data_IF_836126666318
#
_entry.id   IF_836126666318
#
_cell.length_a   1.000
_cell.length_b   1.000
_cell.length_c   1.000
_cell.angle_alpha   90.00
_cell.angle_beta   90.00
_cell.angle_gamma   90.00
#
_symmetry.space_group_name_H-M   'P 1'
#
loop_
_entity.id
_entity.type
_entity.pdbx_description
1 polymer ?
#
# COMPACT_ATOMS: atom_id res chain seq x y z
N UNK A 1 -65.71 22.18 -63.43
CA UNK A 1 -65.46 20.48 -63.43
C UNK A 1 -63.68 20.53 -62.85
N UNK A 2 -63.65 19.52 -62.07
CA UNK A 2 -62.18 19.66 -61.48
C UNK A 2 -61.04 18.85 -61.80
N UNK A 3 -59.90 19.01 -61.55
CA UNK A 3 -59.06 19.21 -61.27
C UNK A 3 -58.22 17.36 -61.59
N UNK A 4 -57.01 17.27 -61.96
CA UNK A 4 -56.03 17.09 -61.30
C UNK A 4 -54.15 18.03 -61.32
N UNK A 5 -53.81 18.13 -60.67
CA UNK A 5 -52.28 18.03 -60.03
C UNK A 5 -51.48 17.40 -60.77
N UNK A 6 -50.04 17.07 -61.29
CA UNK A 6 -48.69 17.31 -60.40
C UNK A 6 -47.57 17.13 -61.03
N UNK A 7 -46.85 18.35 -60.65
CA UNK A 7 -45.58 17.87 -60.36
C UNK A 7 -44.50 17.84 -61.50
N UNK A 8 -43.92 18.61 -61.77
CA UNK A 8 -42.38 19.22 -62.15
C UNK A 8 -41.51 17.64 -61.74
N UNK A 9 -40.19 18.00 -63.06
CA UNK A 9 -38.58 17.66 -62.35
C UNK A 9 -37.85 17.83 -63.71
N UNK A 10 -36.63 18.30 -63.15
CA UNK A 10 -35.76 18.67 -64.03
C UNK A 10 -35.27 17.91 -64.69
N UNK A 11 -34.19 18.62 -66.31
CA UNK A 11 -33.56 18.77 -66.97
C UNK A 11 -31.83 17.93 -66.32
N UNK A 12 -31.13 17.38 -67.78
CA UNK A 12 -29.70 17.92 -67.72
C UNK A 12 -28.66 16.40 -67.42
N UNK A 13 -27.63 16.01 -67.75
CA UNK A 13 -27.37 15.67 -68.54
C UNK A 13 -25.85 15.06 -68.52
N UNK A 14 -25.60 14.30 -69.53
CA UNK A 14 -24.32 13.23 -69.75
C UNK A 14 -22.60 14.17 -69.47
N UNK A 15 -22.25 13.02 -68.85
CA UNK A 15 -20.65 13.59 -69.22
C UNK A 15 -19.86 13.04 -68.42
N UNK A 16 -19.25 12.11 -68.59
CA UNK A 16 -18.50 10.98 -67.95
C UNK A 16 -16.73 11.85 -68.30
N UNK A 17 -16.04 12.05 -67.06
CA UNK A 17 -14.46 11.89 -66.83
C UNK A 17 -13.61 10.91 -65.65
N UNK A 18 -13.30 10.37 -66.40
CA UNK A 18 -12.30 9.19 -65.80
C UNK A 18 -11.00 9.77 -65.53
N UNK A 19 -10.71 9.98 -63.96
CA UNK A 19 -9.28 10.12 -63.63
C UNK A 19 -8.86 8.99 -62.20
N UNK A 20 -8.48 7.97 -62.69
CA UNK A 20 -7.92 6.87 -61.73
C UNK A 20 -6.84 7.58 -60.77
N UNK A 21 -7.90 7.72 -59.32
CA UNK A 21 -6.87 7.72 -57.93
C UNK A 21 -6.23 6.52 -57.38
N UNK A 22 -5.05 6.28 -57.74
CA UNK A 22 -3.89 5.43 -57.60
C UNK A 22 -4.46 5.69 -55.84
N UNK A 23 -4.88 4.85 -55.35
CA UNK A 23 -5.26 4.95 -53.42
C UNK A 23 -3.94 3.95 -52.85
N UNK A 24 -2.60 4.55 -52.73
CA UNK A 24 -2.26 4.02 -51.51
C UNK A 24 -2.85 3.28 -49.99
N UNK A 25 -3.09 2.36 -50.59
CA UNK A 25 -3.66 1.36 -49.27
C UNK A 25 -2.35 1.30 -48.29
N UNK A 26 -2.12 1.87 -46.99
CA UNK A 26 -1.02 1.72 -46.04
C UNK A 26 -1.66 0.00 -44.89
N UNK A 27 -0.82 -0.60 -45.29
CA UNK A 27 -1.00 -1.72 -44.25
C UNK A 27 -0.99 -1.09 -42.74
N UNK A 28 -2.80 -1.67 -42.29
CA UNK A 28 -3.17 -1.20 -41.20
C UNK A 28 -2.33 -2.38 -40.23
N UNK A 29 -1.31 -1.99 -39.53
CA UNK A 29 -0.38 -2.70 -38.86
C UNK A 29 -1.36 -2.93 -37.20
N UNK A 30 -1.97 -4.19 -36.81
CA UNK A 30 -2.71 -4.14 -35.99
C UNK A 30 -1.19 -5.05 -34.87
N UNK A 31 -0.76 -4.04 -34.11
CA UNK A 31 -0.09 -4.18 -33.30
C UNK A 31 -1.10 -5.34 -32.41
N UNK A 32 -0.69 -6.39 -32.21
CA UNK A 32 -1.11 -7.47 -31.08
C UNK A 32 -0.44 -6.45 -29.92
N UNK A 33 -1.29 -6.47 -29.16
CA UNK A 33 -1.32 -5.53 -27.92
C UNK A 33 -0.55 -6.88 -26.95
N UNK A 34 0.51 -7.18 -26.91
CA UNK A 34 1.31 -8.25 -25.73
C UNK A 34 0.56 -7.86 -24.72
N UNK A 35 -0.52 -8.09 -24.12
CA UNK A 35 -1.29 -8.26 -22.74
C UNK A 35 -0.04 -8.65 -21.96
N UNK A 36 0.86 -7.49 -21.31
CA UNK A 36 1.55 -7.61 -20.15
C UNK A 36 0.02 -7.75 -18.64
N UNK A 37 0.40 -9.00 -18.59
CA UNK A 37 -0.38 -9.50 -17.27
C UNK A 37 -0.04 -8.59 -16.58
N UNK A 38 -0.88 -7.39 -16.21
CA UNK A 38 -0.74 -6.44 -14.37
C UNK A 38 -0.41 -8.04 -13.69
N UNK A 39 1.17 -7.82 -13.12
CA UNK A 39 1.25 -8.89 -11.96
C UNK A 39 0.56 -8.51 -11.10
N UNK A 40 -0.61 -8.68 -10.61
CA UNK A 40 -0.88 -8.35 -9.45
C UNK A 40 0.12 -8.34 -8.25
N UNK A 41 0.54 -7.43 -7.89
CA UNK A 41 1.71 -7.63 -6.62
C UNK A 41 0.36 -8.18 -5.79
N UNK A 42 0.49 -9.23 -5.07
CA UNK A 42 -0.39 -9.68 -3.44
C UNK A 42 -0.12 -9.00 -2.89
N UNK A 43 -1.06 -8.53 -1.77
CA UNK A 43 -1.12 -7.65 -0.64
C UNK A 43 0.26 -8.23 0.16
N UNK A 44 1.10 -7.50 0.37
CA UNK A 44 2.30 -8.39 1.59
C UNK A 44 1.66 -8.71 3.07
N UNK A 45 1.56 -9.74 3.39
CA UNK A 45 1.33 -10.10 4.81
C UNK A 45 2.06 -10.14 5.86
N UNK A 46 1.51 -8.78 6.91
CA UNK A 46 2.40 -8.70 8.32
C UNK A 46 1.96 -10.14 9.14
N UNK A 47 2.74 -10.91 9.38
CA UNK A 47 2.76 -12.22 10.08
C UNK A 47 2.92 -11.60 11.72
N UNK A 48 4.14 -11.27 11.78
CA UNK A 48 4.57 -11.14 13.01
C UNK A 48 5.53 -10.10 13.25
N UNK A 49 5.12 -9.55 14.68
CA UNK A 49 6.43 -8.08 15.41
C UNK A 49 7.05 -8.57 16.39
N UNK A 50 8.10 -8.55 16.77
CA UNK A 50 9.24 -8.63 17.13
C UNK A 50 10.14 -7.88 17.68
N UNK A 51 10.83 -7.49 19.01
CA UNK A 51 11.62 -7.23 19.79
C UNK A 51 12.95 -7.32 20.18
N UNK A 52 13.61 -6.74 20.59
CA UNK A 52 14.95 -7.20 21.50
C UNK A 52 15.72 -6.10 21.70
N UNK A 53 16.12 -5.79 22.80
CA UNK A 53 17.50 -5.10 23.47
C UNK A 53 18.51 -5.55 22.94
N UNK A 54 19.37 -4.18 22.39
CA UNK A 54 20.87 -4.36 22.10
C UNK A 54 21.84 -3.30 23.42
N UNK A 55 22.91 -3.56 22.86
CA UNK A 55 23.41 -2.66 23.99
C UNK A 55 23.73 -1.35 23.64
N UNK A 56 23.10 -0.30 21.97
CA UNK A 56 23.23 0.79 21.96
C UNK A 56 21.86 1.13 20.66
N UNK A 57 21.12 0.40 21.23
CA UNK A 57 19.22 0.34 20.36
C UNK A 57 18.65 -0.80 20.98
N UNK A 58 17.43 -0.52 21.12
CA UNK A 58 16.33 -1.76 21.16
C UNK A 58 15.48 -1.61 19.48
N UNK A 59 15.40 -2.90 19.26
CA UNK A 59 14.99 -3.29 17.91
C UNK A 59 13.23 -3.43 18.04
N UNK A 60 12.44 -2.90 17.02
CA UNK A 60 11.33 -4.05 16.54
C UNK A 60 11.62 -4.48 15.18
N UNK A 61 11.32 -5.34 14.83
CA UNK A 61 11.01 -6.14 13.49
C UNK A 61 9.35 -6.56 13.44
N UNK A 62 9.18 -6.26 12.16
CA UNK A 62 8.04 -6.42 11.76
C UNK A 62 8.19 -7.54 10.80
N UNK A 63 7.78 -8.71 10.62
CA UNK A 63 8.29 -9.92 9.58
C UNK A 63 6.94 -9.95 8.76
N UNK A 64 7.47 -10.21 7.53
CA UNK A 64 6.19 -9.96 6.36
C UNK A 64 6.42 -11.52 5.36
N UNK A 65 5.31 -11.53 4.67
CA UNK A 65 5.24 -12.51 3.47
C UNK A 65 5.13 -11.74 2.06
N UNK A 66 5.80 -11.98 1.29
CA UNK A 66 5.76 -11.11 -0.01
C UNK A 66 6.54 -10.29 -0.30
N UNK A 67 6.32 -9.10 -0.06
CA UNK A 67 7.52 -7.86 0.25
C UNK A 67 7.27 -7.16 1.32
N UNK A 68 8.42 -6.01 1.42
CA UNK A 68 8.57 -5.04 2.51
C UNK A 68 7.71 -3.83 1.57
N UNK A 69 6.19 -3.73 1.98
CA UNK A 69 5.53 -2.34 1.66
C UNK A 69 6.18 -0.87 1.65
N UNK A 70 5.34 0.16 1.16
CA UNK A 70 5.85 1.68 1.91
C UNK A 70 5.58 1.45 3.24
N UNK A 71 6.82 1.78 4.23
CA UNK A 71 6.40 2.53 5.58
C UNK A 71 6.53 3.37 5.98
N UNK A 72 5.10 4.07 6.72
CA UNK A 72 5.76 5.57 7.11
C UNK A 72 5.70 5.75 8.93
N UNK A 73 6.57 6.29 9.48
CA UNK A 73 7.06 6.38 10.38
C UNK A 73 6.92 7.40 11.38
N UNK A 74 5.72 8.47 12.13
CA UNK A 74 5.64 8.99 12.61
C UNK A 74 4.84 9.27 14.10
N UNK A 75 5.65 10.49 14.98
CA UNK A 75 5.91 10.19 16.19
C UNK A 75 4.45 11.26 16.23
N UNK A 76 3.82 10.85 17.15
CA UNK A 76 2.45 10.97 16.90
C UNK A 76 2.65 11.27 18.75
N UNK A 77 1.85 12.28 19.12
CA UNK A 77 1.07 12.58 20.62
C UNK A 77 0.08 11.32 21.20
N UNK A 78 -0.46 11.25 20.55
CA UNK A 78 -1.02 9.51 21.12
C UNK A 78 -1.34 9.03 20.00
N UNK A 79 -2.07 7.55 20.46
CA UNK A 79 -1.94 6.51 19.32
C UNK A 79 -3.52 6.50 19.78
N UNK A 80 -3.76 5.72 18.45
CA UNK A 80 -5.73 5.20 18.33
C UNK A 80 -5.69 3.63 17.48
N UNK A 81 -6.36 3.32 18.34
CA UNK A 81 -6.90 2.08 17.46
C UNK A 81 -7.72 2.57 15.96
N UNK A 82 -7.10 1.38 15.19
CA UNK A 82 -7.94 2.00 13.56
C UNK A 82 -9.60 1.74 13.48
N UNK A 83 -10.21 2.46 13.11
CA UNK A 83 -11.63 2.00 12.77
C UNK A 83 -12.65 2.72 14.25
N UNK A 84 -11.83 1.96 15.65
CA UNK A 84 -12.81 2.98 16.35
C UNK A 84 -12.20 3.89 17.07
N UNK A 85 -11.40 4.36 17.11
CA UNK A 85 -10.96 5.69 17.23
C UNK A 85 -10.71 5.85 18.94
N UNK A 86 -10.53 4.70 19.82
CA UNK A 86 -10.45 4.28 20.99
C UNK A 86 -8.57 4.67 21.27
N UNK A 87 -8.33 5.35 22.00
CA UNK A 87 -7.00 5.61 22.77
C UNK A 87 -6.24 4.16 23.21
N UNK A 88 -5.29 3.96 22.20
CA UNK A 88 -4.52 2.87 22.58
C UNK A 88 -3.75 3.19 23.62
N UNK A 89 -4.38 2.03 24.96
CA UNK A 89 -3.32 2.07 26.53
C UNK A 89 -2.15 1.51 26.46
N UNK A 90 -1.16 1.87 26.35
CA UNK A 90 0.18 1.50 26.13
C UNK A 90 1.44 2.56 27.00
N UNK A 91 1.73 2.43 27.87
CA UNK A 91 2.42 2.93 28.98
C UNK A 91 3.97 3.26 28.26
N UNK A 92 4.04 4.78 28.12
CA UNK A 92 4.77 5.91 27.64
C UNK A 92 4.59 7.24 27.55
N UNK A 93 5.39 8.33 26.96
CA UNK A 93 5.31 9.72 27.28
C UNK A 93 5.31 9.88 25.82
N UNK A 94 5.91 9.24 25.11
CA UNK A 94 6.38 9.49 23.25
C UNK A 94 5.78 8.56 22.75
N UNK A 95 5.40 8.72 21.27
CA UNK A 95 4.88 7.42 20.76
C UNK A 95 5.11 7.16 19.28
N UNK A 96 5.17 6.33 18.50
CA UNK A 96 5.33 6.52 17.01
C UNK A 96 4.53 5.44 16.34
N UNK A 97 3.60 5.86 15.35
CA UNK A 97 2.58 5.02 14.59
C UNK A 97 3.60 4.52 13.50
N UNK A 98 3.78 3.43 13.18
CA UNK A 98 4.27 2.70 11.92
C UNK A 98 3.36 2.38 10.79
N UNK A 99 2.82 3.13 9.64
CA UNK A 99 2.10 2.20 9.22
C UNK A 99 2.56 1.54 7.72
N UNK A 100 2.06 0.45 7.36
CA UNK A 100 2.57 -0.64 6.25
C UNK A 100 1.27 -0.23 5.44
N UNK A 101 1.48 0.58 3.98
CA UNK A 101 0.79 0.33 2.88
C UNK A 101 1.09 -0.34 1.73
N UNK A 102 0.48 -0.98 1.11
CA UNK A 102 -0.40 -1.59 1.05
C UNK A 102 -0.14 -3.16 1.66
N UNK A 103 -0.55 -3.40 2.87
CA UNK A 103 -0.17 -4.66 3.58
C UNK A 103 -1.75 -5.00 3.93
N UNK A 104 -1.72 -6.58 4.65
CA UNK A 104 -2.77 -7.15 5.47
C UNK A 104 -2.53 -8.11 6.38
N UNK A 105 -3.25 -7.93 7.02
CA UNK A 105 -2.55 -9.06 8.62
C UNK A 105 -3.71 -10.57 8.57
N UNK A 106 -4.37 -10.30 7.57
CA UNK A 106 -5.65 -11.23 7.30
C UNK A 106 -5.19 -12.04 5.94
N UNK A 107 -5.77 -13.34 5.42
CA UNK A 107 -5.62 -13.96 4.28
C UNK A 107 -7.18 -13.53 3.52
N UNK A 108 -6.90 -14.04 2.72
CA UNK A 108 -8.33 -13.62 0.92
C UNK A 108 -9.23 -13.83 1.92
N UNK A 109 -9.54 -15.26 3.25
CA UNK A 109 -10.64 -15.48 3.45
C UNK A 109 -10.70 -14.44 4.94
N UNK A 110 -10.29 -13.64 5.33
CA UNK A 110 -10.52 -12.73 6.39
C UNK A 110 -9.85 -13.32 7.71
N UNK A 111 -9.25 -14.65 7.51
CA UNK A 111 -8.95 -15.69 9.06
C UNK A 111 -7.16 -14.65 9.08
N UNK A 112 -7.27 -13.83 10.59
CA UNK A 112 -6.16 -13.10 10.97
C UNK A 112 -4.83 -14.33 10.56
N UNK A 113 -3.65 -14.00 10.14
CA UNK A 113 -2.70 -14.71 10.01
C UNK A 113 -1.30 -14.31 10.89
N UNK A 114 -1.39 -12.93 11.54
CA UNK A 114 -0.81 -12.21 12.28
C UNK A 114 -0.67 -12.89 13.71
N UNK A 115 0.43 -13.38 13.81
CA UNK A 115 0.33 -14.50 15.12
C UNK A 115 1.30 -13.81 16.22
N UNK A 116 1.73 -12.15 16.23
CA UNK A 116 2.64 -11.20 17.21
C UNK A 116 1.69 -10.74 18.39
N UNK A 117 2.09 -10.43 19.34
CA UNK A 117 1.33 -9.86 20.70
C UNK A 117 0.09 -8.49 19.66
N UNK A 118 -1.08 -8.61 20.18
CA UNK A 118 -2.07 -7.11 19.92
C UNK A 118 -1.79 -6.05 20.78
N UNK A 119 -1.08 -6.63 22.28
CA UNK A 119 -1.02 -5.11 22.70
C UNK A 119 0.32 -5.82 23.84
N UNK A 120 1.00 -4.88 24.38
CA UNK A 120 1.96 -6.20 24.88
C UNK A 120 2.82 -4.68 25.29
N UNK A 121 3.57 -4.82 26.75
CA UNK A 121 4.23 -4.41 27.92
C UNK A 121 6.12 -4.78 27.51
N UNK A 122 6.37 -3.92 26.81
CA UNK A 122 8.15 -4.56 27.23
C UNK A 122 8.76 -3.23 28.11
N UNK A 123 9.93 -4.08 28.62
CA UNK A 123 11.08 -3.56 29.66
C UNK A 123 12.08 -3.62 28.97
N UNK A 124 12.92 -2.64 28.06
CA UNK A 124 13.83 -2.35 26.87
C UNK A 124 14.21 -1.11 27.59
N UNK A 125 15.75 -0.73 27.58
CA UNK A 125 16.23 0.67 27.71
C UNK A 125 15.08 1.95 27.05
N UNK A 126 14.89 1.62 25.98
CA UNK A 126 13.81 2.75 25.07
C UNK A 126 12.12 2.33 24.94
N UNK A 127 12.10 1.16 24.54
CA UNK A 127 10.86 0.12 24.12
C UNK A 127 10.18 0.15 25.28
N UNK A 128 9.13 0.66 25.56
CA UNK A 128 8.26 0.11 26.79
C UNK A 128 7.06 -0.29 26.56
N UNK A 129 6.20 -0.64 25.35
CA UNK A 129 5.09 -1.45 24.23
C UNK A 129 4.99 -1.54 22.93
N UNK A 130 4.30 -2.38 22.51
CA UNK A 130 4.48 -2.37 21.48
C UNK A 130 2.65 -3.07 20.89
N UNK A 131 1.94 -2.14 19.98
CA UNK A 131 0.34 -2.73 19.70
C UNK A 131 0.53 -2.85 18.36
N UNK A 132 -0.62 -3.46 17.87
CA UNK A 132 -1.06 -3.81 16.54
C UNK A 132 -2.65 -2.97 17.14
N UNK A 133 -2.24 -1.87 15.83
CA UNK A 133 -3.69 -0.78 16.22
C UNK A 133 -4.45 -0.96 15.46
N UNK A 134 -4.15 -1.24 13.87
CA UNK A 134 -5.62 -1.60 12.85
C UNK A 134 -4.70 -2.60 11.57
N UNK A 135 -5.91 -3.46 11.10
CA UNK A 135 -5.43 -4.40 9.65
C UNK A 135 -6.97 -3.74 9.36
N UNK A 136 -6.92 -2.58 8.32
CA UNK A 136 -7.93 -2.23 7.69
C UNK A 136 -8.30 -1.23 6.45
N UNK A 137 -8.99 -1.73 5.51
CA UNK A 137 -8.81 -1.19 4.35
C UNK A 137 -7.27 -0.99 3.58
N UNK A 138 -6.36 -2.27 3.78
CA UNK A 138 -4.89 -2.27 3.09
C UNK A 138 -3.62 -1.50 3.98
N UNK A 139 -4.33 -0.97 4.84
CA UNK A 139 -3.30 -0.97 6.24
C UNK A 139 -2.80 -1.47 6.90
N UNK A 140 -1.82 -1.64 7.50
CA UNK A 140 -1.15 -2.58 9.08
C UNK A 140 -0.87 -1.77 9.90
N UNK A 141 -1.36 -1.12 10.95
CA UNK A 141 -0.55 -0.05 11.72
C UNK A 141 -0.26 -0.64 12.88
N UNK A 142 1.01 -0.34 13.83
CA UNK A 142 1.34 -0.54 14.69
C UNK A 142 1.67 1.00 15.39
N UNK A 143 1.36 0.56 16.70
CA UNK A 143 1.93 1.48 17.88
C UNK A 143 3.18 1.20 18.54
N UNK A 144 4.17 2.24 18.64
CA UNK A 144 5.18 1.72 19.95
C UNK A 144 5.00 3.30 20.95
N UNK A 145 5.53 2.81 21.98
CA UNK A 145 5.65 3.64 23.10
C UNK A 145 7.07 3.46 23.63
N UNK A 146 7.27 4.70 23.82
CA UNK A 146 8.57 5.62 24.68
C UNK A 146 8.98 5.80 25.56
N UNK A 147 9.50 6.19 26.73
CA UNK A 147 9.90 6.93 27.90
C UNK A 147 10.72 8.32 28.03
N UNK A 148 11.25 8.06 26.48
CA UNK A 148 11.75 9.77 26.25
C UNK A 148 12.11 9.95 24.77
N UNK A 149 12.20 10.80 23.87
CA UNK A 149 11.67 11.29 23.11
C UNK A 149 12.89 10.52 21.63
N UNK A 150 11.86 9.33 21.22
CA UNK A 150 13.20 7.97 20.60
C UNK A 150 13.40 9.02 19.32
N UNK A 151 15.18 9.06 19.28
CA UNK A 151 15.89 8.48 18.17
C UNK A 151 16.30 7.77 17.40
N UNK A 152 15.50 7.24 15.84
CA UNK A 152 15.43 6.30 15.24
C UNK A 152 15.78 6.34 13.61
N UNK A 153 15.91 4.97 13.44
CA UNK A 153 16.56 4.00 12.43
C UNK A 153 15.82 3.30 11.50
N UNK A 154 15.35 3.21 10.08
CA UNK A 154 14.35 2.41 9.45
C UNK A 154 15.09 1.41 9.01
N UNK A 155 15.27 0.14 8.09
CA UNK A 155 15.65 -0.93 7.25
C UNK A 155 14.50 -1.45 6.91
N UNK A 156 15.27 -1.79 5.79
CA UNK A 156 13.90 -3.03 4.92
C UNK A 156 15.36 -4.04 4.52
N UNK A 157 14.94 -5.73 5.35
CA UNK A 157 15.77 -6.94 5.28
C UNK A 157 15.31 -7.80 4.15
N UNK A 158 15.89 -8.47 3.07
CA UNK A 158 15.72 -9.25 2.49
C UNK A 158 15.46 -10.44 3.18
N UNK A 159 15.15 -12.04 2.61
CA UNK A 159 15.62 -12.96 2.94
C UNK A 159 15.30 -13.96 4.60
N UNK A 160 14.35 -13.56 5.14
CA UNK A 160 12.73 -13.07 4.95
C UNK A 160 12.87 -11.85 4.62
N UNK A 161 11.82 -10.87 4.37
CA UNK A 161 11.29 -9.93 4.17
C UNK A 161 10.37 -9.37 5.78
N UNK A 162 11.11 -8.24 6.53
CA UNK A 162 11.31 -7.56 7.56
C UNK A 162 11.48 -5.88 6.99
N UNK A 163 11.00 -5.51 7.74
CA UNK A 163 10.94 -4.07 8.34
C UNK A 163 11.48 -4.14 10.03
N UNK A 164 12.57 -3.46 10.09
CA UNK A 164 13.48 -3.03 11.12
C UNK A 164 13.36 -1.59 11.50
N UNK A 165 12.99 -1.11 12.29
CA UNK A 165 13.07 0.29 13.18
C UNK A 165 14.14 -0.55 14.52
N UNK A 166 14.76 0.67 14.63
CA UNK A 166 15.73 0.52 15.52
C UNK A 166 15.73 2.15 16.37
N UNK A 167 15.93 2.17 17.89
CA UNK A 167 15.78 3.25 18.39
C UNK A 167 16.98 3.32 19.30
N UNK A 168 17.84 4.31 19.07
CA UNK A 168 19.01 4.41 19.83
C UNK A 168 19.05 4.76 21.39
N UNK A 169 19.94 4.34 22.19
CA UNK A 169 19.91 4.47 23.43
C UNK A 169 21.76 4.71 23.80
N UNK A 170 21.58 5.19 25.03
CA UNK A 170 23.10 4.98 25.47
C UNK A 170 23.18 3.58 25.97
N UNK A 171 24.52 3.38 25.80
CA UNK A 171 25.44 2.00 25.88
C UNK A 171 25.12 1.50 27.08
N UNK A 172 24.31 0.11 27.22
CA UNK A 172 24.26 -0.73 28.63
C UNK A 172 24.03 -1.96 28.66
N UNK A 173 25.25 -2.21 27.78
CA UNK A 173 26.14 -3.78 27.72
C UNK A 173 27.40 -3.25 28.48
N UNK A 174 27.54 -3.80 29.99
CA UNK A 174 28.90 -3.71 30.71
C UNK A 174 29.49 -4.99 30.85
#
# INVERSE_FOLDING_TARGET
>A
MNHPRRRQATALATGVLLSAGIALAAPASTAAATGARARTTQTPLVVNARWGGHCTYDRIVIDLRGHVPSVTVTPVPRLFYDGSGKPVPLAGKFFLEIRLHPAAAHDDAGKNVYRGPKLIKIYLPQLKGLALTGDFEGYVTFGAAFNTKPVFSTHKLHHPERFVLDVAHRNVCC
#
